data_IF_164659773227
#
_entry.id   IF_164659773227
#
_cell.length_a   1.000
_cell.length_b   1.000
_cell.length_c   1.000
_cell.angle_alpha   90.00
_cell.angle_beta   90.00
_cell.angle_gamma   90.00
#
_symmetry.space_group_name_H-M   'P 1'
#
loop_
_entity.id
_entity.type
_entity.pdbx_description
1 polymer ?
#
# COMPACT_ATOMS: atom_id res chain seq x y z
N UNK A 1 -14.05 15.26 14.26
CA UNK A 1 -13.04 14.84 14.77
C UNK A 1 -11.75 15.41 13.42
N UNK A 2 -11.11 16.11 13.96
CA UNK A 2 -9.91 16.63 12.59
C UNK A 2 -9.22 15.41 12.81
N UNK A 3 -8.51 14.97 11.19
CA UNK A 3 -8.06 14.48 10.70
C UNK A 3 -6.78 14.40 11.51
N UNK A 4 -6.26 13.11 11.60
CA UNK A 4 -4.89 12.33 12.30
C UNK A 4 -4.13 13.23 11.35
N UNK A 5 -4.19 13.05 10.23
CA UNK A 5 -3.25 13.81 9.03
C UNK A 5 -2.99 15.37 9.36
N UNK A 6 -3.82 15.74 10.10
CA UNK A 6 -3.35 17.47 10.52
C UNK A 6 -2.19 17.52 11.76
N UNK A 7 -2.34 16.53 12.56
CA UNK A 7 -1.75 16.42 13.98
C UNK A 7 -0.36 16.14 13.42
N UNK A 8 -0.24 14.83 12.47
CA UNK A 8 0.96 14.32 12.09
C UNK A 8 2.01 14.70 11.27
N UNK A 9 1.87 15.84 10.58
CA UNK A 9 2.87 16.81 9.60
C UNK A 9 3.86 17.51 10.89
N UNK A 10 3.54 17.87 12.20
CA UNK A 10 4.09 18.17 13.34
C UNK A 10 4.66 16.99 14.18
N UNK A 11 4.88 15.85 13.01
CA UNK A 11 5.23 14.45 14.41
C UNK A 11 6.78 14.10 13.66
N UNK A 12 7.39 15.13 15.11
CA UNK A 12 8.97 14.73 15.09
C UNK A 12 9.09 13.17 15.33
N UNK A 13 8.19 12.49 15.95
CA UNK A 13 7.81 10.71 15.82
C UNK A 13 8.23 10.43 15.01
N UNK A 14 8.45 10.65 13.76
CA UNK A 14 8.19 9.85 12.32
C UNK A 14 9.80 10.34 12.02
N UNK A 15 10.66 11.23 12.22
CA UNK A 15 11.83 11.78 12.41
C UNK A 15 12.53 10.78 12.88
N UNK A 16 12.06 10.63 14.72
CA UNK A 16 12.61 9.79 15.39
C UNK A 16 11.93 8.17 15.54
N UNK A 17 11.17 7.48 14.83
CA UNK A 17 11.82 6.14 14.06
C UNK A 17 12.89 5.73 13.64
N UNK A 18 13.90 6.62 13.25
CA UNK A 18 15.08 6.47 13.52
C UNK A 18 16.09 6.01 14.61
N UNK A 19 15.73 6.67 15.40
CA UNK A 19 16.19 6.20 17.05
C UNK A 19 15.38 5.56 18.20
N UNK A 20 14.31 4.81 17.48
CA UNK A 20 13.56 4.06 18.53
C UNK A 20 13.68 2.96 18.08
N UNK A 21 14.32 2.02 18.89
CA UNK A 21 14.25 0.13 19.01
C UNK A 21 13.35 -0.11 19.84
N UNK A 22 12.39 0.84 20.89
CA UNK A 22 11.60 0.66 21.45
C UNK A 22 9.72 0.33 20.32
N UNK A 23 9.57 -0.94 19.94
CA UNK A 23 8.66 -1.14 19.94
C UNK A 23 7.71 -2.22 20.83
N UNK A 24 7.35 -1.21 21.56
CA UNK A 24 6.40 -1.86 22.72
C UNK A 24 5.44 -2.60 21.80
N UNK A 25 5.33 -3.87 22.20
CA UNK A 25 4.43 -4.79 21.11
C UNK A 25 3.06 -4.46 21.35
N UNK A 26 1.65 -3.88 20.41
CA UNK A 26 0.95 -3.46 20.32
C UNK A 26 0.87 -1.84 20.47
N UNK A 27 2.02 -0.89 19.85
CA UNK A 27 1.43 0.37 20.36
C UNK A 27 1.63 0.87 18.12
N UNK A 28 0.54 1.68 17.89
CA UNK A 28 0.46 2.50 16.68
C UNK A 28 2.13 3.05 16.28
N UNK A 29 2.37 2.66 15.10
CA UNK A 29 3.65 3.48 14.79
C UNK A 29 3.44 5.19 14.18
N UNK A 30 2.12 5.35 13.80
CA UNK A 30 1.30 6.94 13.72
C UNK A 30 2.00 7.82 14.91
N UNK A 31 0.49 7.23 15.85
CA UNK A 31 -0.11 8.28 16.97
C UNK A 31 0.29 7.23 18.31
N UNK A 32 1.07 6.25 18.29
CA UNK A 32 1.53 5.40 19.59
C UNK A 32 0.40 5.23 20.33
N UNK A 33 -1.21 4.99 19.82
CA UNK A 33 -2.34 4.34 20.45
C UNK A 33 -1.71 3.19 20.51
N UNK A 34 -2.98 2.07 21.05
CA UNK A 34 -2.59 0.49 21.35
C UNK A 34 -3.07 0.01 19.57
N UNK A 35 -2.56 -0.79 19.13
CA UNK A 35 -2.53 -1.35 18.22
C UNK A 35 -2.32 -3.11 18.57
N UNK A 36 -3.01 -3.23 17.71
CA UNK A 36 -3.50 -5.18 17.86
C UNK A 36 -2.86 -6.40 16.73
N UNK A 37 -3.89 -5.84 15.92
CA UNK A 37 -3.53 -6.51 14.61
C UNK A 37 -2.43 -6.11 13.36
N UNK A 38 -2.36 -5.31 13.51
CA UNK A 38 -1.19 -3.83 12.35
C UNK A 38 -0.51 -3.51 13.31
N UNK A 39 1.05 -3.23 12.80
CA UNK A 39 1.64 -1.80 13.11
C UNK A 39 0.79 -0.52 13.44
N UNK A 40 -0.35 -0.39 13.31
CA UNK A 40 -1.10 0.82 12.92
C UNK A 40 -3.04 0.59 14.10
N UNK A 41 -3.09 1.67 14.42
CA UNK A 41 -4.44 1.56 15.19
C UNK A 41 -5.20 1.85 14.27
N UNK A 42 -6.53 1.01 14.27
CA UNK A 42 -7.63 1.50 13.38
C UNK A 42 -8.25 2.87 12.83
N UNK A 43 -8.07 3.72 13.74
CA UNK A 43 -8.21 5.19 13.27
C UNK A 43 -7.19 5.60 11.91
N UNK A 44 -5.93 5.51 12.60
CA UNK A 44 -4.74 5.40 12.16
C UNK A 44 -4.93 4.92 10.43
N UNK A 45 -5.29 3.63 10.32
CA UNK A 45 -5.69 2.81 9.45
C UNK A 45 -6.66 3.10 8.55
N UNK A 46 -8.00 3.29 8.86
CA UNK A 46 -8.85 4.43 8.23
C UNK A 46 -8.46 5.70 7.86
N UNK A 47 -7.81 6.31 8.33
CA UNK A 47 -6.76 7.43 7.65
C UNK A 47 -5.99 7.37 6.62
N UNK A 48 -5.70 6.47 6.51
CA UNK A 48 -4.64 6.53 5.03
C UNK A 48 -5.01 6.82 3.83
N UNK A 49 -4.22 7.45 3.23
CA UNK A 49 -4.68 7.16 1.43
C UNK A 49 -4.99 6.35 0.71
N UNK A 50 -5.66 5.35 0.83
CA UNK A 50 -6.90 4.64 0.75
C UNK A 50 -6.61 4.86 -1.05
N UNK A 51 -6.40 3.93 -2.48
CA UNK A 51 -6.21 3.68 -3.64
C UNK A 51 -7.70 3.92 -3.68
N UNK A 52 -8.37 5.09 -4.38
CA UNK A 52 -10.22 5.53 -4.91
C UNK A 52 -10.13 3.85 -6.47
N UNK A 53 -11.09 3.87 -6.60
CA UNK A 53 -11.43 3.16 -7.58
C UNK A 53 -10.48 3.11 -8.75
N UNK A 54 -9.88 2.10 -9.41
CA UNK A 54 -8.60 2.01 -10.20
C UNK A 54 -8.76 1.48 -11.55
N UNK A 55 -8.05 2.00 -12.25
CA UNK A 55 -7.49 0.74 -13.95
C UNK A 55 -7.05 -0.40 -13.45
N UNK A 56 -7.64 -1.39 -13.78
CA UNK A 56 -7.35 -2.45 -13.59
C UNK A 56 -6.31 -2.96 -14.22
N UNK A 57 -5.51 -2.31 -15.15
CA UNK A 57 -4.67 -2.33 -15.84
C UNK A 57 -3.16 -2.49 -15.03
N UNK A 58 -3.35 -0.58 -14.76
CA UNK A 58 -2.06 -0.01 -14.25
C UNK A 58 -2.50 0.09 -12.80
N UNK A 59 -3.41 0.08 -12.22
CA UNK A 59 -3.80 0.73 -10.45
C UNK A 59 -3.72 2.06 -10.59
N UNK A 60 -3.97 2.90 -11.70
CA UNK A 60 -3.86 4.32 -11.67
C UNK A 60 -5.33 4.62 -10.90
N UNK A 61 -5.45 5.92 -10.20
CA UNK A 61 -6.83 6.14 -10.28
C UNK A 61 -7.67 6.45 -11.49
N UNK A 62 -8.98 6.19 -11.31
CA UNK A 62 -10.04 6.50 -12.61
C UNK A 62 -10.51 8.18 -11.72
N UNK A 63 -10.54 9.04 -12.64
CA UNK A 63 -11.20 10.18 -12.47
C UNK A 63 -12.67 9.79 -12.61
N UNK A 64 -13.36 9.63 -11.04
CA UNK A 64 -14.36 10.08 -10.85
C UNK A 64 -15.30 11.27 -11.53
N UNK A 65 -15.42 11.49 -12.68
CA UNK A 65 -16.11 12.33 -13.31
C UNK A 65 -15.59 12.67 -14.54
N UNK A 66 -14.91 12.24 -15.42
CA UNK A 66 -14.47 12.74 -16.37
C UNK A 66 -14.87 11.50 -17.59
N UNK A 67 -16.07 12.24 -18.28
CA UNK A 67 -16.59 11.35 -19.58
C UNK A 67 -16.62 9.84 -19.84
N UNK A 68 -17.19 9.44 -19.10
CA UNK A 68 -18.14 8.46 -19.79
C UNK A 68 -19.11 8.68 -20.97
N UNK A 69 -18.57 9.46 -21.85
CA UNK A 69 -18.91 9.38 -23.43
C UNK A 69 -18.55 7.85 -24.05
N UNK A 70 -19.21 6.94 -23.94
CA UNK A 70 -19.31 5.94 -23.83
C UNK A 70 -20.56 5.14 -23.25
N UNK A 71 -21.38 5.53 -22.84
CA UNK A 71 -22.82 5.17 -22.99
C UNK A 71 -22.83 4.20 -24.25
N UNK A 72 -22.84 3.17 -25.02
CA UNK A 72 -22.82 2.20 -26.13
C UNK A 72 -21.93 1.08 -25.82
N UNK A 73 -21.83 0.06 -24.95
CA UNK A 73 -21.44 -1.18 -25.00
C UNK A 73 -21.65 -1.78 -23.62
N UNK A 74 -23.41 -2.38 -23.66
CA UNK A 74 -23.59 -3.30 -22.80
C UNK A 74 -22.75 -4.73 -22.27
N UNK A 75 -21.22 -4.48 -21.74
CA UNK A 75 -21.01 -5.80 -21.21
C UNK A 75 -20.64 -5.02 -20.35
N UNK A 76 -21.42 -5.52 -18.95
CA UNK A 76 -21.04 -5.08 -17.91
C UNK A 76 -20.32 -6.12 -16.65
N UNK A 77 -19.08 -6.72 -17.30
CA UNK A 77 -18.45 -7.68 -16.85
C UNK A 77 -16.87 -7.52 -16.68
N UNK A 78 -16.31 -5.92 -17.03
CA UNK A 78 -15.33 -5.61 -17.63
C UNK A 78 -14.55 -4.65 -16.32
N UNK A 79 -13.63 -4.78 -15.79
CA UNK A 79 -12.89 -4.11 -15.03
C UNK A 79 -12.41 -2.79 -15.20
N UNK A 80 -12.61 -2.00 -14.82
CA UNK A 80 -12.87 -0.42 -15.99
C UNK A 80 -11.27 -0.26 -15.73
N UNK A 81 -10.75 0.01 -17.31
CA UNK A 81 -9.25 0.17 -18.06
C UNK A 81 -9.41 1.73 -18.44
N UNK A 82 -8.31 2.31 -18.07
CA UNK A 82 -8.13 3.84 -18.34
C UNK A 82 -7.43 3.69 -20.11
N UNK A 83 -7.87 4.80 -20.86
CA UNK A 83 -7.86 5.02 -22.23
C UNK A 83 -6.46 4.00 -22.74
N UNK A 84 -5.27 4.91 -21.63
CA UNK A 84 -3.63 4.41 -22.08
C UNK A 84 -3.84 2.67 -22.21
N UNK A 85 -4.14 2.17 -20.97
CA UNK A 85 -4.43 0.85 -20.97
C UNK A 85 -5.32 -0.36 -21.88
N UNK A 86 -5.92 0.42 -22.47
CA UNK A 86 -6.62 0.08 -23.62
C UNK A 86 -6.41 0.14 -25.15
N UNK A 87 -5.06 1.40 -25.72
CA UNK A 87 -4.75 1.63 -26.63
C UNK A 87 -3.32 0.67 -26.31
N UNK A 88 -2.55 1.24 -25.31
CA UNK A 88 -1.50 0.02 -25.01
C UNK A 88 -1.06 -1.02 -23.86
N UNK A 89 -1.72 -1.73 -23.83
CA UNK A 89 -2.16 -3.12 -23.07
C UNK A 89 -0.98 -3.10 -22.56
N UNK A 90 -0.77 -3.18 -20.74
CA UNK A 90 0.55 -3.82 -20.34
C UNK A 90 1.05 -5.05 -20.10
N UNK A 91 2.45 -5.15 -20.35
CA UNK A 91 2.47 -6.93 -20.35
C UNK A 91 1.99 -7.59 -19.19
N UNK A 92 1.11 -7.39 -18.30
CA UNK A 92 0.43 -7.92 -17.26
C UNK A 92 -0.75 -7.85 -16.71
N UNK A 93 -1.69 -8.94 -16.76
CA UNK A 93 -3.52 -8.75 -16.58
C UNK A 93 -3.81 -8.31 -15.59
N UNK A 94 -3.50 -7.85 -14.69
CA UNK A 94 -3.86 -6.95 -13.36
C UNK A 94 -2.82 -6.13 -12.61
N UNK A 95 -3.00 -5.13 -12.31
CA UNK A 95 -2.06 -4.48 -11.08
C UNK A 95 -2.92 -4.12 -10.05
N UNK A 96 -2.39 -4.10 -9.20
CA UNK A 96 -3.42 -3.92 -7.51
C UNK A 96 -2.12 -3.14 -6.84
N UNK A 97 -3.16 -1.75 -6.05
CA UNK A 97 -2.41 -0.94 -5.27
C UNK A 97 -3.34 -0.68 -3.79
N UNK A 98 -3.02 -0.72 -2.88
CA UNK A 98 -3.44 -0.55 -1.61
C UNK A 98 -3.95 1.06 -1.23
N UNK A 99 -3.03 1.94 -1.60
CA UNK A 99 -2.98 3.08 -1.20
C UNK A 99 -2.19 4.36 -2.50
N UNK A 100 -2.62 5.17 -1.88
CA UNK A 100 -2.00 6.65 -3.25
C UNK A 100 -0.46 6.60 -2.23
N UNK A 101 0.15 7.03 -3.35
CA UNK A 101 1.74 7.05 -2.54
C UNK A 101 2.10 8.37 -2.07
N UNK A 102 1.71 8.74 -1.05
CA UNK A 102 1.38 9.97 -0.36
C UNK A 102 1.33 10.21 0.94
N UNK A 103 1.90 10.75 1.71
CA UNK A 103 1.23 11.21 3.46
C UNK A 103 0.41 10.54 4.13
N UNK A 104 0.54 9.50 5.01
CA UNK A 104 1.79 8.91 5.79
C UNK A 104 2.51 8.00 5.01
N UNK A 105 2.02 7.21 4.45
CA UNK A 105 2.21 5.85 3.21
C UNK A 105 3.52 5.86 2.51
N UNK A 106 4.35 7.15 2.45
CA UNK A 106 5.38 7.21 1.63
C UNK A 106 6.50 7.05 2.77
N UNK A 107 6.22 7.45 3.73
CA UNK A 107 7.06 7.23 5.59
C UNK A 107 6.79 5.98 5.81
N UNK A 108 5.88 5.27 5.79
CA UNK A 108 5.95 4.10 6.18
C UNK A 108 6.63 3.06 5.44
N UNK A 109 6.43 2.99 3.72
CA UNK A 109 7.37 2.49 2.78
C UNK A 109 8.45 2.27 2.67
N UNK A 110 8.96 4.18 3.25
CA UNK A 110 10.68 4.04 3.75
C UNK A 110 10.73 3.76 4.89
N UNK A 111 10.50 3.48 6.20
CA UNK A 111 10.60 2.99 7.17
C UNK A 111 10.72 1.17 6.79
N UNK A 112 9.84 0.67 6.43
CA UNK A 112 9.94 -0.35 5.38
C UNK A 112 11.39 -0.75 4.79
N UNK A 113 11.61 -0.04 3.79
CA UNK A 113 13.20 -0.09 2.83
C UNK A 113 13.75 0.38 3.18
N UNK A 114 13.85 0.61 4.04
CA UNK A 114 15.56 1.83 4.77
C UNK A 114 15.81 1.56 6.27
N UNK A 115 14.77 1.66 6.92
CA UNK A 115 14.88 1.68 8.55
C UNK A 115 14.48 -0.01 9.57
N UNK A 116 14.41 -0.53 8.62
CA UNK A 116 14.35 -2.55 9.23
C UNK A 116 12.90 -2.29 9.81
N UNK A 117 11.92 -1.97 9.53
CA UNK A 117 10.81 -1.80 10.65
C UNK A 117 9.83 -2.80 9.74
N UNK A 118 10.28 -4.18 9.66
CA UNK A 118 9.94 -5.55 9.23
C UNK A 118 8.35 -5.90 9.66
N UNK A 119 7.82 -5.37 10.71
CA UNK A 119 6.29 -5.74 10.87
C UNK A 119 5.50 -4.91 10.33
N UNK A 120 5.89 -3.59 9.72
CA UNK A 120 5.15 -3.14 8.41
C UNK A 120 5.30 -4.64 7.29
N UNK A 121 6.13 -5.19 6.91
CA UNK A 121 5.65 -6.15 5.96
C UNK A 121 4.26 -7.13 5.87
N UNK A 122 4.54 -7.42 7.34
CA UNK A 122 3.57 -8.62 7.56
C UNK A 122 1.86 -7.83 7.82
N UNK A 123 1.63 -6.78 8.26
CA UNK A 123 0.74 -5.45 8.41
C UNK A 123 0.33 -5.13 6.95
N UNK A 124 1.68 -4.94 5.70
CA UNK A 124 0.63 -4.16 4.71
C UNK A 124 0.55 -5.99 3.79
N UNK A 125 1.25 -6.88 4.16
CA UNK A 125 0.78 -8.00 3.67
C UNK A 125 -0.83 -8.43 3.88
N UNK A 126 -1.08 -8.61 5.21
CA UNK A 126 -2.34 -8.52 5.51
C UNK A 126 -3.71 -7.57 4.87
N UNK A 127 -3.03 -6.21 5.19
CA UNK A 127 -3.91 -5.37 4.34
C UNK A 127 -4.29 -5.63 3.19
N UNK A 128 -2.94 -6.34 2.23
CA UNK A 128 -3.36 -6.50 0.61
C UNK A 128 -3.99 -7.82 0.49
N UNK A 129 -3.94 -8.94 1.21
CA UNK A 129 -4.75 -10.04 1.12
C UNK A 129 -6.08 -9.79 1.61
N UNK A 130 -6.46 -8.97 2.60
CA UNK A 130 -8.15 -8.77 2.87
C UNK A 130 -8.56 -8.38 1.42
N UNK A 131 -7.80 -7.55 1.00
CA UNK A 131 -8.21 -6.54 0.16
C UNK A 131 -8.15 -6.73 -1.32
N UNK A 132 -7.60 -7.59 -1.67
CA UNK A 132 -7.94 -8.86 -2.92
C UNK A 132 -9.08 -8.56 -3.51
N UNK A 133 -9.31 -8.83 -4.64
CA UNK A 133 -10.63 -9.32 -5.38
C UNK A 133 -11.17 -10.90 -4.76
N UNK A 134 -12.43 -10.99 -4.10
CA UNK A 134 -12.88 -12.74 -4.21
C UNK A 134 -12.76 -12.96 -5.37
N UNK A 135 -12.33 -14.76 -4.75
CA UNK A 135 -11.58 -15.06 -5.83
C UNK A 135 -10.41 -15.59 -6.17
N UNK A 136 -9.45 -13.88 -6.29
CA UNK A 136 -7.90 -14.21 -6.70
C UNK A 136 -7.62 -14.85 -5.41
N UNK A 137 -6.36 -15.98 -5.56
CA UNK A 137 -5.78 -17.08 -5.05
C UNK A 137 -4.89 -17.32 -6.08
N UNK A 138 -3.55 -16.79 -6.04
CA UNK A 138 -2.27 -17.31 -6.70
C UNK A 138 -1.74 -18.58 -6.38
N UNK A 139 -1.40 -19.63 -7.32
CA UNK A 139 -0.71 -20.67 -7.24
C UNK A 139 0.96 -20.35 -6.38
N UNK A 140 0.98 -18.98 -6.98
CA UNK A 140 2.93 -19.23 -6.07
C UNK A 140 2.86 -17.28 -6.00
N UNK A 141 3.55 -17.19 -5.30
CA UNK A 141 3.93 -15.56 -4.95
C UNK A 141 5.33 -15.51 -5.63
N UNK A 142 6.05 -14.70 -6.57
CA UNK A 142 7.28 -14.01 -6.62
C UNK A 142 7.52 -12.88 -6.69
N UNK A 143 8.40 -12.83 -4.96
CA UNK A 143 8.91 -11.72 -4.86
C UNK A 143 9.86 -11.25 -5.90
N UNK A 144 9.94 -9.93 -6.45
CA UNK A 144 11.08 -8.88 -6.42
C UNK A 144 12.40 -9.38 -6.29
N UNK A 145 13.50 -9.49 -6.87
CA UNK A 145 14.64 -10.10 -6.35
C UNK A 145 15.20 -8.65 -5.97
N UNK A 146 15.86 -8.59 -5.40
CA UNK A 146 16.82 -7.54 -4.78
C UNK A 146 18.33 -7.84 -4.86
N UNK A 147 19.32 -7.10 -5.72
CA UNK A 147 20.44 -7.28 -6.23
C UNK A 147 21.61 -7.98 -5.06
N UNK A 148 22.45 -8.32 -4.72
CA UNK A 148 22.89 -9.10 -3.91
C UNK A 148 23.62 -8.42 -2.84
N UNK A 149 24.46 -6.91 -3.49
CA UNK A 149 25.18 -6.00 -2.95
C UNK A 149 24.11 -5.14 -1.97
N UNK A 150 22.53 -5.17 -2.16
CA UNK A 150 21.55 -4.95 -1.40
C UNK A 150 21.25 -5.41 -0.42
N UNK A 151 20.85 -7.06 -0.75
CA UNK A 151 20.24 -7.91 -0.03
C UNK A 151 21.46 -7.83 1.59
N UNK A 152 22.97 -7.79 1.19
CA UNK A 152 23.79 -8.02 2.12
C UNK A 152 24.06 -6.93 2.89
N UNK A 153 23.71 -5.54 2.35
CA UNK A 153 23.42 -4.45 3.14
C UNK A 153 22.40 -3.81 4.22
N UNK A 154 21.06 -4.70 3.62
CA UNK A 154 19.73 -4.23 4.34
C UNK A 154 19.65 -5.57 5.14
N UNK A 155 20.25 -6.80 5.00
CA UNK A 155 19.73 -7.73 5.73
C UNK A 155 18.47 -8.88 4.98
N UNK A 156 17.80 -8.11 4.24
CA UNK A 156 16.50 -8.56 3.63
C UNK A 156 16.11 -7.96 2.60
N UNK A 157 15.12 -8.87 1.76
CA UNK A 157 14.37 -8.84 0.54
C UNK A 157 12.81 -8.18 0.95
N UNK A 158 12.71 -6.77 1.57
CA UNK A 158 11.25 -6.60 1.58
C UNK A 158 10.08 -6.97 1.01
N UNK A 159 10.42 -7.16 -0.15
CA UNK A 159 8.92 -7.81 -1.22
C UNK A 159 8.47 -9.54 -0.61
N UNK A 160 10.13 -10.25 -0.28
CA UNK A 160 9.93 -11.07 -0.01
C UNK A 160 8.97 -11.68 1.35
N UNK A 161 9.53 -10.41 2.25
CA UNK A 161 8.76 -10.37 3.42
C UNK A 161 7.13 -9.61 3.81
N UNK A 162 7.04 -9.69 2.57
CA UNK A 162 5.58 -9.24 1.94
C UNK A 162 4.18 -10.43 1.55
N UNK A 163 5.74 -11.02 0.46
CA UNK A 163 4.98 -12.07 -0.25
C UNK A 163 4.44 -13.35 0.97
#
# INVERSE_FOLDING_TARGET
>A
MAPILAGLADNRQLQALAKVDNISAGCCLLCGARARRHCLCPDCLADLPWLPPACAGCALPLATGLDTACEESGDSEGAERCPDCRLTPPPWSRAFALFRYEFPVDRLIAALKYHGRLPLATSFGHLLADRLPPGIRPDVVLPVPVHPRRLRRRGCNQAALLA
#
